data_IF_589350118136
#
_entry.id   IF_589350118136
#
_cell.length_a   1.000
_cell.length_b   1.000
_cell.length_c   1.000
_cell.angle_alpha   90.00
_cell.angle_beta   90.00
_cell.angle_gamma   90.00
#
_symmetry.space_group_name_H-M   'P 1'
#
loop_
_entity.id
_entity.type
_entity.pdbx_description
1 polymer ?
#
# COMPACT_ATOMS: atom_id res chain seq x y z
N UNK A 1 2.66 -2.42 6.47
CA UNK A 1 1.74 -3.22 5.62
C UNK A 1 2.82 -3.74 4.40
N UNK A 2 3.40 -2.69 3.84
CA UNK A 2 4.67 -3.05 2.48
C UNK A 2 5.89 -3.47 3.14
N UNK A 3 6.21 -2.71 4.27
CA UNK A 3 7.73 -2.95 4.52
C UNK A 3 7.98 -4.52 5.13
N UNK A 4 9.50 -4.83 5.03
CA UNK A 4 9.50 -6.50 5.45
C UNK A 4 10.40 -5.88 6.93
N UNK A 5 10.04 -7.30 7.42
CA UNK A 5 10.31 -7.46 9.10
C UNK A 5 11.89 -8.69 8.94
N UNK A 6 12.58 -8.87 9.93
CA UNK A 6 13.56 -9.94 9.54
C UNK A 6 12.73 -10.77 10.26
N UNK A 7 13.00 -12.52 9.90
CA UNK A 7 12.16 -13.12 9.83
C UNK A 7 10.92 -13.68 9.23
N UNK A 8 10.77 -12.87 8.63
CA UNK A 8 9.32 -12.66 7.97
C UNK A 8 9.49 -14.80 6.60
N UNK A 9 8.74 -15.28 6.57
CA UNK A 9 8.57 -16.01 5.57
C UNK A 9 8.71 -15.62 4.11
N UNK A 10 9.57 -16.59 3.32
CA UNK A 10 9.25 -16.24 1.50
C UNK A 10 8.08 -15.99 1.29
N UNK A 11 6.92 -16.67 2.00
CA UNK A 11 5.41 -16.67 0.92
C UNK A 11 5.41 -15.07 1.54
N UNK A 12 5.61 -14.90 2.49
CA UNK A 12 4.93 -13.23 3.69
C UNK A 12 5.82 -12.33 2.54
N UNK A 13 6.78 -12.66 2.07
CA UNK A 13 7.54 -11.37 1.31
C UNK A 13 7.56 -11.54 0.12
N UNK A 14 7.11 -13.01 -0.34
CA UNK A 14 6.51 -12.54 -1.89
C UNK A 14 5.35 -11.56 -1.64
N UNK A 15 4.66 -11.80 -1.34
CA UNK A 15 2.86 -11.73 -0.76
C UNK A 15 3.07 -9.98 -0.71
N UNK A 16 4.07 -9.57 0.29
CA UNK A 16 4.17 -8.12 0.40
C UNK A 16 4.83 -7.62 -1.08
N UNK A 17 5.33 -8.48 -1.77
CA UNK A 17 5.92 -8.06 -3.00
C UNK A 17 5.01 -7.58 -4.21
N UNK A 18 4.22 -8.82 -4.36
CA UNK A 18 3.06 -8.75 -5.72
C UNK A 18 2.00 -7.43 -4.70
N UNK A 19 1.31 -7.61 -3.58
CA UNK A 19 0.74 -6.36 -2.97
C UNK A 19 1.42 -4.59 -3.63
N UNK A 20 2.95 -4.53 -3.25
CA UNK A 20 3.63 -3.37 -4.34
C UNK A 20 2.98 -2.80 -5.10
N UNK A 21 3.50 -4.33 -5.84
CA UNK A 21 3.17 -3.97 -7.66
C UNK A 21 2.15 -3.34 -7.70
N UNK A 22 0.99 -4.24 -6.85
CA UNK A 22 -0.31 -4.20 -7.12
C UNK A 22 -0.71 -2.52 -6.88
N UNK A 23 -0.36 -2.41 -6.00
CA UNK A 23 -0.47 -0.43 -5.26
C UNK A 23 -0.11 0.33 -6.05
N UNK A 24 0.71 -0.16 -6.53
CA UNK A 24 1.70 0.64 -7.94
C UNK A 24 0.75 0.94 -8.75
N UNK A 25 0.08 -0.47 -9.53
CA UNK A 25 -0.18 -0.23 -11.15
C UNK A 25 -1.96 0.49 -10.80
N UNK A 26 -2.23 0.49 -9.53
CA UNK A 26 -3.84 1.18 -8.82
C UNK A 26 -3.23 2.91 -8.61
N UNK A 27 -2.21 2.98 -8.35
CA UNK A 27 -1.81 4.54 -7.73
C UNK A 27 -0.31 4.53 -8.54
N UNK A 28 -0.49 5.04 -9.61
CA UNK A 28 0.80 4.98 -10.50
C UNK A 28 2.03 5.88 -10.23
N UNK A 29 1.30 7.35 -9.09
CA UNK A 29 2.43 8.00 -9.00
C UNK A 29 3.26 7.33 -7.36
N UNK A 30 2.95 6.21 -7.32
CA UNK A 30 4.05 5.55 -6.30
C UNK A 30 5.00 4.67 -6.77
N UNK A 31 5.81 5.19 -5.96
CA UNK A 31 7.33 4.21 -6.14
C UNK A 31 7.64 3.09 -5.18
N UNK A 32 8.70 2.29 -5.25
CA UNK A 32 9.08 1.11 -4.37
C UNK A 32 9.21 2.36 -3.02
N UNK A 33 9.90 3.23 -3.38
CA UNK A 33 10.70 3.73 -1.80
C UNK A 33 9.33 4.22 -0.85
N UNK A 34 8.01 4.84 -1.51
CA UNK A 34 6.97 5.00 -1.38
C UNK A 34 6.27 3.90 -0.54
N UNK A 35 5.97 2.66 -0.92
CA UNK A 35 5.75 1.57 -1.19
C UNK A 35 6.59 1.11 0.48
N UNK A 36 7.46 1.16 0.67
CA UNK A 36 8.63 0.24 1.67
C UNK A 36 8.66 1.42 2.87
N UNK A 37 7.65 2.54 2.88
CA UNK A 37 7.58 3.52 4.01
C UNK A 37 6.37 3.20 4.65
N UNK A 38 5.65 2.52 3.89
CA UNK A 38 3.92 2.60 4.19
C UNK A 38 3.99 1.07 5.02
N UNK A 39 4.00 1.36 6.37
CA UNK A 39 3.38 0.54 7.32
C UNK A 39 2.19 -0.01 7.44
N UNK A 40 1.54 1.31 7.57
CA UNK A 40 0.10 1.17 8.03
C UNK A 40 -0.85 1.78 7.20
N UNK A 41 -1.93 0.78 7.52
CA UNK A 41 -3.34 1.39 6.23
C UNK A 41 -3.97 2.84 6.10
N UNK A 42 -3.48 3.73 6.97
CA UNK A 42 -3.58 4.99 6.94
C UNK A 42 -2.20 5.68 6.93
N UNK A 43 -1.27 5.19 6.38
CA UNK A 43 -0.24 5.86 5.81
C UNK A 43 -0.01 5.83 4.43
N UNK A 44 -1.08 4.67 3.89
CA UNK A 44 -1.38 4.67 2.89
C UNK A 44 -1.90 5.36 2.35
N UNK A 45 -3.50 5.63 2.88
CA UNK A 45 -4.36 6.60 3.04
C UNK A 45 -3.73 8.06 2.86
N UNK A 46 -2.99 8.29 3.57
CA UNK A 46 -2.11 9.53 3.88
C UNK A 46 -1.53 9.88 2.38
N UNK A 47 -0.86 8.96 2.10
CA UNK A 47 -0.02 9.42 0.79
C UNK A 47 -0.47 9.40 -0.41
N UNK A 48 -1.85 8.62 -0.38
CA UNK A 48 -2.73 8.30 -1.73
C UNK A 48 -3.19 9.93 -1.53
N UNK A 49 -3.68 10.30 -0.58
CA UNK A 49 -4.42 11.78 -0.50
C UNK A 49 -3.34 12.93 -0.96
N UNK A 50 -2.11 12.83 -0.10
CA UNK A 50 -1.76 13.81 -0.37
C UNK A 50 -0.54 13.84 -1.89
N UNK A 51 -0.42 13.25 -2.13
CA UNK A 51 0.02 12.37 -3.67
C UNK A 51 -0.73 12.94 -5.16
N UNK A 52 -2.01 12.09 -4.68
CA UNK A 52 -3.36 13.18 -5.73
C UNK A 52 -4.17 13.76 -5.55
N UNK A 53 -3.76 14.48 -4.31
CA UNK A 53 -4.71 15.30 -4.35
C UNK A 53 -6.22 15.51 -3.86
N UNK A 54 -6.96 14.24 -3.58
CA UNK A 54 -7.84 13.77 -3.43
C UNK A 54 -8.60 14.02 -2.06
N UNK A 55 -9.94 14.19 -1.53
CA UNK A 55 -9.78 14.20 -0.60
C UNK A 55 -9.63 13.09 0.46
N UNK A 56 -9.66 13.29 1.67
CA UNK A 56 -9.41 11.97 2.60
C UNK A 56 -10.12 10.93 2.65
N UNK A 57 -11.52 10.78 2.16
CA UNK A 57 -12.81 9.98 1.90
C UNK A 57 -12.90 9.16 1.20
N UNK A 58 -12.43 10.28 0.28
CA UNK A 58 -12.05 9.74 -1.09
C UNK A 58 -10.70 8.61 -1.18
N UNK A 59 -9.70 8.85 -0.79
CA UNK A 59 -8.74 7.73 -0.52
C UNK A 59 -9.27 7.01 0.67
N UNK A 60 -9.29 7.14 1.47
CA UNK A 60 -10.23 5.90 2.22
C UNK A 60 -10.54 4.65 1.35
N UNK A 61 -11.60 5.15 0.69
CA UNK A 61 -12.55 4.38 0.18
C UNK A 61 -11.88 4.04 -0.82
N UNK A 62 -10.79 4.40 -1.68
CA UNK A 62 -10.04 3.81 -2.60
C UNK A 62 -9.00 2.62 -2.37
N UNK A 63 -8.67 2.90 -1.10
CA UNK A 63 -7.62 2.20 0.12
C UNK A 63 -8.05 1.03 0.12
N UNK A 64 -9.98 0.89 1.07
CA UNK A 64 -10.27 0.27 1.13
C UNK A 64 -10.63 -0.47 0.33
N UNK A 65 -11.16 0.04 -1.12
CA UNK A 65 -11.80 -0.87 -1.98
C UNK A 65 -10.61 -2.09 -2.59
N UNK A 66 -9.86 -1.49 -2.97
CA UNK A 66 -8.57 -2.01 -2.99
C UNK A 66 -7.52 -3.12 -2.10
N UNK A 67 -7.97 -3.34 -1.41
CA UNK A 67 -7.74 -3.80 0.31
C UNK A 67 -8.32 -5.31 0.46
N UNK A 68 -9.74 -4.83 -0.13
CA UNK A 68 -10.39 -6.01 -0.17
C UNK A 68 -9.97 -7.32 -0.70
N UNK A 69 -9.98 -8.52 -0.01
CA UNK A 69 -9.26 -9.78 -0.56
C UNK A 69 -7.58 -10.04 -0.31
N UNK A 70 -7.37 -9.17 0.06
CA UNK A 70 -5.38 -8.98 0.29
C UNK A 70 -5.53 -8.84 2.10
N UNK A 71 -4.47 -9.55 2.30
CA UNK A 71 -3.72 -10.63 3.30
C UNK A 71 -2.81 -9.53 3.92
N UNK A 72 -2.48 -8.53 4.81
CA UNK A 72 -1.55 -7.86 5.65
C UNK A 72 -1.15 -8.31 6.63
#
# INVERSE_FOLDING_TARGET
MFGFQGGESADTVMRKKSYMKDAQQEWRFLTNLDCSTIKTKGQLCDMVKTRSGISEDQAKRDVDAWMQGKQF
#
